data_IF_301162461026
#
_entry.id   IF_301162461026
#
_cell.length_a   1.000
_cell.length_b   1.000
_cell.length_c   1.000
_cell.angle_alpha   90.00
_cell.angle_beta   90.00
_cell.angle_gamma   90.00
#
_symmetry.space_group_name_H-M   'P 1'
#
loop_
_entity.id
_entity.type
_entity.pdbx_description
1 polymer ?
#
# COMPACT_ATOMS: atom_id res chain seq x y z
N UNK A 1 -11.23 17.33 -6.84
CA UNK A 1 -11.13 18.40 -5.49
C UNK A 1 -10.10 18.02 -4.93
N UNK A 2 -8.70 18.03 -5.53
CA UNK A 2 -8.09 16.93 -4.69
C UNK A 2 -7.55 17.21 -3.94
N UNK A 3 -7.76 15.92 -2.86
CA UNK A 3 -7.25 15.83 -1.46
C UNK A 3 -6.31 16.03 -1.16
N UNK A 4 -5.32 16.74 -0.31
CA UNK A 4 -3.89 17.14 0.58
C UNK A 4 -3.45 16.16 0.40
N UNK A 5 -1.94 15.83 0.26
CA UNK A 5 -1.18 14.74 -0.26
C UNK A 5 -1.28 14.24 1.52
N UNK A 6 -1.44 15.11 2.45
CA UNK A 6 -1.53 14.50 3.72
C UNK A 6 -2.61 13.95 4.47
N UNK A 7 -3.89 13.84 3.25
CA UNK A 7 -5.12 13.71 3.85
C UNK A 7 -5.43 12.02 3.80
N UNK A 8 -5.87 11.11 4.46
CA UNK A 8 -6.25 10.04 4.72
C UNK A 8 -7.54 9.45 3.17
N UNK A 9 -7.35 8.47 2.85
CA UNK A 9 -7.32 8.05 1.47
C UNK A 9 -8.59 6.71 2.34
N UNK A 10 -9.65 6.68 1.71
CA UNK A 10 -10.71 5.40 1.80
C UNK A 10 -10.29 4.58 0.82
N UNK A 11 -10.34 3.31 0.63
CA UNK A 11 -10.53 1.94 -0.04
C UNK A 11 -10.61 2.31 -1.00
N UNK A 12 -11.69 2.92 -1.29
CA UNK A 12 -12.31 3.41 -2.81
C UNK A 12 -10.92 4.15 -3.73
N UNK A 13 -10.88 5.37 -2.93
CA UNK A 13 -9.28 6.37 -3.65
C UNK A 13 -8.44 5.46 -3.68
N UNK A 14 -7.99 4.99 -2.63
CA UNK A 14 -6.29 3.90 -2.73
C UNK A 14 -6.95 2.74 -4.02
N UNK A 15 -7.62 2.27 -4.12
CA UNK A 15 -8.21 1.10 -4.93
C UNK A 15 -8.28 1.40 -6.73
N UNK A 16 -8.87 2.73 -7.00
CA UNK A 16 -8.81 4.00 -7.71
C UNK A 16 -7.54 4.48 -8.11
N UNK A 17 -6.87 4.77 -7.54
CA UNK A 17 -5.38 5.53 -7.61
C UNK A 17 -4.58 4.28 -8.21
N UNK A 18 -4.74 3.33 -7.94
CA UNK A 18 -3.40 2.23 -7.86
C UNK A 18 -4.40 1.63 -9.05
N UNK A 19 -5.62 1.52 -9.92
CA UNK A 19 -6.43 0.95 -10.36
C UNK A 19 -6.05 -0.96 -9.80
N UNK A 20 -6.41 -0.93 -8.92
CA UNK A 20 -6.51 -2.31 -8.03
C UNK A 20 -7.95 -2.67 -7.41
N UNK A 21 -8.58 -3.88 -7.65
CA UNK A 21 -10.00 -3.95 -7.01
C UNK A 21 -9.59 -3.34 -5.69
N UNK A 22 -10.71 -3.05 -5.03
CA UNK A 22 -10.86 -3.36 -3.57
C UNK A 22 -10.38 -4.80 -2.66
N UNK A 23 -10.52 -5.67 -3.42
CA UNK A 23 -10.92 -6.82 -2.53
C UNK A 23 -9.12 -7.45 -2.44
N UNK A 24 -8.34 -6.93 -3.42
CA UNK A 24 -6.77 -7.59 -3.85
C UNK A 24 -6.06 -6.13 -2.46
N UNK A 25 -6.77 -4.94 -1.65
CA UNK A 25 -6.60 -4.22 -1.04
C UNK A 25 -6.82 -4.78 0.33
N UNK A 26 -7.92 -5.05 0.44
CA UNK A 26 -8.60 -6.08 1.67
C UNK A 26 -7.57 -6.88 1.92
N UNK A 27 -7.30 -8.33 0.80
CA UNK A 27 -6.20 -9.46 0.74
C UNK A 27 -4.82 -8.66 1.39
N UNK A 28 -4.06 -7.64 1.22
CA UNK A 28 -3.39 -7.59 1.41
C UNK A 28 -3.22 -6.93 2.81
N UNK A 29 -4.09 -6.33 3.47
CA UNK A 29 -4.19 -6.31 5.08
C UNK A 29 -4.41 -7.23 5.48
N UNK A 30 -4.52 -8.54 5.02
CA UNK A 30 -4.53 -10.02 5.95
C UNK A 30 -3.10 -10.47 5.60
N UNK A 31 -1.98 -9.80 4.54
CA UNK A 31 -0.21 -10.35 4.39
C UNK A 31 0.52 -9.11 5.08
N UNK A 32 0.16 -8.20 4.86
CA UNK A 32 1.22 -7.25 5.20
C UNK A 32 0.67 -6.65 6.65
N UNK A 33 1.34 -6.86 7.16
CA UNK A 33 1.09 -6.10 8.95
C UNK A 33 1.23 -4.89 9.31
N UNK A 34 2.28 -3.91 7.95
CA UNK A 34 2.65 -2.85 8.21
C UNK A 34 0.99 -1.87 7.18
N UNK A 35 0.41 -2.87 6.50
CA UNK A 35 -0.92 -2.13 6.16
C UNK A 35 -1.81 -2.23 7.45
N UNK A 36 -1.90 -0.74 7.92
CA UNK A 36 -3.36 -0.90 9.10
C UNK A 36 -3.87 0.23 9.20
N UNK A 37 -5.17 0.30 8.48
CA UNK A 37 -6.01 0.86 8.12
C UNK A 37 -7.24 1.25 9.67
N UNK A 38 -6.97 2.91 9.22
CA UNK A 38 -7.75 3.29 10.50
C UNK A 38 -9.26 3.22 10.39
N UNK A 39 -9.49 1.49 11.25
CA UNK A 39 -11.39 1.48 11.00
C UNK A 39 -12.36 2.68 11.52
N UNK A 40 -12.99 3.11 11.20
CA UNK A 40 -14.19 3.79 11.36
C UNK A 40 -15.74 3.23 11.53
N UNK A 41 -16.85 4.03 12.44
CA UNK A 41 -17.82 3.34 12.60
C UNK A 41 -18.23 2.70 11.07
N UNK A 42 -19.05 1.78 11.28
CA UNK A 42 -19.50 1.27 9.52
C UNK A 42 -18.28 0.58 8.89
N UNK A 43 -17.28 0.13 9.46
CA UNK A 43 -16.07 -1.10 9.04
C UNK A 43 -15.49 0.01 7.78
N UNK A 44 -15.79 1.36 7.28
CA UNK A 44 -14.96 1.87 6.93
C UNK A 44 -13.60 2.31 7.48
N UNK A 45 -12.55 1.54 5.65
CA UNK A 45 -11.47 2.08 6.06
C UNK A 45 -10.61 3.10 5.49
N UNK A 46 -9.47 3.88 6.24
CA UNK A 46 -8.85 4.98 6.13
C UNK A 46 -8.07 4.44 5.92
N UNK A 47 -6.84 5.33 4.93
CA UNK A 47 -5.51 4.73 5.19
C UNK A 47 -4.58 5.69 5.47
N UNK A 48 -3.82 6.10 5.78
CA UNK A 48 -2.80 7.23 6.13
C UNK A 48 -1.80 7.60 5.02
N UNK A 49 -1.45 8.93 4.77
CA UNK A 49 -0.65 9.46 3.18
C UNK A 49 0.37 7.96 3.64
N UNK A 50 1.30 7.73 4.19
CA UNK A 50 2.43 6.81 4.59
C UNK A 50 2.15 5.15 4.18
N UNK A 51 0.70 5.02 4.47
CA UNK A 51 0.71 3.77 3.97
C UNK A 51 0.21 3.10 2.99
N UNK A 52 -0.49 4.43 1.78
CA UNK A 52 -0.67 4.67 1.03
C UNK A 52 0.40 4.67 -0.06
N UNK A 53 1.67 5.11 0.23
CA UNK A 53 3.35 5.13 -0.60
C UNK A 53 3.78 3.75 -0.21
N UNK A 54 3.21 3.19 0.71
CA UNK A 54 4.25 1.90 1.44
C UNK A 54 3.04 0.53 0.29
N UNK A 55 1.68 0.97 0.01
CA UNK A 55 1.25 0.14 -0.64
C UNK A 55 1.48 0.27 -2.01
N UNK A 56 1.91 1.16 -2.77
CA UNK A 56 2.31 1.68 -3.75
C UNK A 56 3.55 0.74 -4.54
N UNK A 57 4.70 0.91 -3.30
CA UNK A 57 5.82 -0.08 -3.15
C UNK A 57 5.41 -1.42 -3.31
N UNK A 58 4.77 -2.19 -2.44
CA UNK A 58 4.07 -3.19 -2.24
C UNK A 58 4.04 -3.52 -4.02
N UNK A 59 2.57 -2.61 -4.75
CA UNK A 59 2.25 -3.05 -5.96
C UNK A 59 3.24 -3.24 -6.86
N UNK A 60 3.86 -2.21 -7.06
CA UNK A 60 5.40 -2.35 -8.12
C UNK A 60 6.15 -3.51 -7.79
N UNK A 61 6.30 -4.04 -6.59
CA UNK A 61 7.05 -4.99 -6.40
C UNK A 61 6.41 -6.50 -6.23
N UNK A 62 5.00 -6.30 -6.99
CA UNK A 62 3.94 -7.32 -7.00
C UNK A 62 3.85 -7.79 -8.50
N UNK A 63 3.33 -6.59 -9.35
CA UNK A 63 2.84 -6.62 -10.55
C UNK A 63 3.88 -6.04 -11.31
N UNK A 64 4.93 -5.28 -11.50
CA UNK A 64 5.78 -4.87 -12.11
C UNK A 64 6.82 -5.64 -11.87
N UNK A 65 7.44 -5.75 -10.62
CA UNK A 65 8.47 -6.80 -10.54
C UNK A 65 8.36 -8.06 -10.06
N UNK A 66 6.97 -8.42 -10.67
CA UNK A 66 6.80 -10.15 -10.38
C UNK A 66 7.14 -10.67 -9.33
N UNK A 67 7.14 -10.14 -7.72
CA UNK A 67 7.53 -10.83 -6.53
C UNK A 67 6.48 -11.81 -6.09
N UNK A 68 6.81 -12.20 -6.06
CA UNK A 68 5.82 -13.40 -4.56
C UNK A 68 5.78 -12.45 -3.77
N UNK A 69 4.37 -12.45 -3.06
CA UNK A 69 4.11 -12.00 -1.60
C UNK A 69 4.72 -12.22 -0.68
N UNK A 70 5.67 -13.58 -0.58
CA UNK A 70 6.59 -14.11 0.04
C UNK A 70 8.00 -13.28 0.05
N UNK A 71 8.35 -13.05 -0.88
CA UNK A 71 9.49 -12.43 -1.63
C UNK A 71 9.09 -10.70 -0.99
N UNK A 72 8.26 -10.25 -1.00
CA UNK A 72 7.63 -9.26 -0.75
C UNK A 72 7.96 -8.70 0.83
N UNK A 73 7.15 -9.56 1.57
CA UNK A 73 7.52 -9.75 2.99
C UNK A 73 8.40 -10.17 3.59
N UNK A 74 10.13 -10.93 3.04
CA UNK A 74 11.19 -10.83 3.03
C UNK A 74 11.77 -9.71 3.10
N UNK A 75 11.81 -8.93 1.99
CA UNK A 75 12.26 -7.36 2.41
C UNK A 75 11.95 -6.15 2.58
N UNK A 76 10.28 -6.49 3.49
CA UNK A 76 10.06 -5.78 4.55
C UNK A 76 10.83 -5.87 5.45
N UNK A 77 11.23 -7.34 5.73
CA UNK A 77 11.81 -7.67 7.46
C UNK A 77 13.12 -7.61 7.46
N UNK A 78 13.71 -7.04 6.17
CA UNK A 78 15.15 -7.16 5.46
C UNK A 78 15.42 -5.57 5.72
N UNK A 79 14.84 -4.92 4.86
CA UNK A 79 14.95 -3.30 4.82
C UNK A 79 13.85 -2.47 4.58
N UNK A 80 13.04 -2.91 5.86
CA UNK A 80 12.01 -1.94 6.77
C UNK A 80 10.85 -1.64 5.31
N UNK A 81 10.01 -0.60 6.22
CA UNK A 81 9.29 -0.28 5.09
C UNK A 81 9.55 0.87 4.03
N UNK A 82 10.86 1.60 4.36
CA UNK A 82 11.29 2.82 4.19
C UNK A 82 11.70 2.48 2.32
N UNK A 83 12.56 0.96 1.87
CA UNK A 83 13.13 0.66 0.91
C UNK A 83 11.64 0.27 0.12
N UNK A 84 10.42 -0.37 0.41
CA UNK A 84 9.49 -0.15 -0.69
C UNK A 84 9.14 1.15 -0.82
N UNK A 85 8.56 2.13 -0.28
CA UNK A 85 8.23 3.37 -0.62
C UNK A 85 9.19 4.04 -1.64
N UNK A 86 10.30 4.11 -0.93
CA UNK A 86 11.67 4.45 -1.83
C UNK A 86 11.40 3.66 -2.90
N UNK A 87 11.15 2.46 -3.25
CA UNK A 87 10.86 1.81 -5.04
C UNK A 87 9.72 2.46 -5.48
N UNK A 88 8.55 2.59 -4.73
CA UNK A 88 7.20 3.00 -5.15
C UNK A 88 7.36 4.52 -5.54
N UNK A 89 8.68 5.19 -5.56
CA UNK A 89 8.59 6.60 -6.22
C UNK A 89 9.44 7.33 -7.47
N UNK A 90 10.38 5.24 -7.57
CA UNK A 90 10.98 5.32 -8.19
C UNK A 90 12.50 6.23 -7.65
N UNK A 91 12.82 6.23 -6.93
CA UNK A 91 13.98 6.54 -6.12
C UNK A 91 15.20 5.39 -5.81
N UNK A 92 14.99 4.15 -6.36
CA UNK A 92 16.16 2.96 -6.76
C UNK A 92 15.80 2.28 -8.44
N UNK A 93 16.49 3.18 -8.89
CA UNK A 93 17.00 2.95 -10.84
C UNK A 93 18.52 3.00 -10.72
#
# INVERSE_FOLDING_TARGET
MDKSPDAFRTISEVAEDLDLPQHVLRFWETRFTQIKPMKRGGGRRYYRPQDVELIKGIRHMLYDQGYTIKGVQKLLRENGNHFLVAIGNGDMA
#
